data_IF_898170822328
#
_entry.id   IF_898170822328
#
_cell.length_a   1.000
_cell.length_b   1.000
_cell.length_c   1.000
_cell.angle_alpha   90.00
_cell.angle_beta   90.00
_cell.angle_gamma   90.00
#
_symmetry.space_group_name_H-M   'P 1'
#
loop_
_entity.id
_entity.type
_entity.pdbx_description
1 polymer ?
#
# COMPACT_ATOMS: atom_id res chain seq x y z
N UNK A 1 -32.82 -78.90 -56.54
CA UNK A 1 -31.87 -78.67 -57.45
C UNK A 1 -31.06 -77.73 -56.58
N UNK A 2 -30.05 -78.20 -55.89
CA UNK A 2 -29.56 -77.78 -55.09
C UNK A 2 -27.71 -77.03 -55.51
N UNK A 3 -27.64 -75.35 -54.79
CA UNK A 3 -26.48 -75.25 -55.64
C UNK A 3 -25.81 -74.56 -54.29
N UNK A 4 -24.66 -75.65 -53.62
CA UNK A 4 -23.51 -75.15 -52.75
C UNK A 4 -22.51 -74.27 -53.18
N UNK A 5 -22.55 -72.93 -52.85
CA UNK A 5 -21.66 -71.83 -52.41
C UNK A 5 -20.47 -71.93 -51.29
N UNK A 6 -18.92 -72.41 -51.78
CA UNK A 6 -18.38 -72.63 -50.57
C UNK A 6 -17.82 -70.86 -49.86
N UNK A 7 -18.06 -70.98 -48.58
CA UNK A 7 -17.45 -69.92 -47.83
C UNK A 7 -15.77 -69.69 -47.65
N UNK A 8 -15.40 -68.70 -48.39
CA UNK A 8 -13.94 -68.26 -47.91
C UNK A 8 -13.88 -67.22 -46.43
N UNK A 9 -12.35 -67.96 -45.58
CA UNK A 9 -12.14 -67.57 -44.51
C UNK A 9 -11.38 -66.13 -44.74
N UNK A 10 -11.70 -65.05 -44.28
CA UNK A 10 -10.69 -64.02 -44.16
C UNK A 10 -9.90 -64.06 -43.06
N UNK A 11 -8.60 -64.57 -42.79
CA UNK A 11 -8.16 -64.13 -41.66
C UNK A 11 -7.19 -62.69 -41.48
N UNK A 12 -7.86 -62.45 -40.20
CA UNK A 12 -7.85 -60.74 -39.71
C UNK A 12 -6.35 -61.13 -39.36
N UNK A 13 -5.53 -60.19 -39.43
CA UNK A 13 -3.95 -59.66 -38.76
C UNK A 13 -4.21 -58.48 -37.96
N UNK A 14 -4.41 -58.64 -36.71
CA UNK A 14 -4.39 -57.73 -35.85
C UNK A 14 -3.18 -56.98 -35.71
N UNK A 15 -3.12 -55.92 -36.60
CA UNK A 15 -1.97 -55.06 -35.83
C UNK A 15 -2.37 -54.35 -34.79
N UNK A 16 -1.08 -54.17 -33.74
CA UNK A 16 -0.97 -53.51 -32.28
C UNK A 16 -0.26 -52.52 -33.26
N UNK A 17 -0.89 -51.25 -33.05
CA UNK A 17 -0.16 -49.82 -33.15
C UNK A 17 0.06 -49.13 -31.79
N UNK A 18 1.93 -49.73 -31.03
CA UNK A 18 1.56 -48.82 -29.94
C UNK A 18 1.93 -47.49 -30.09
N UNK A 19 0.71 -46.86 -29.36
CA UNK A 19 0.86 -45.23 -29.17
C UNK A 19 1.65 -45.27 -28.02
N UNK A 20 3.04 -44.93 -28.26
CA UNK A 20 3.41 -44.14 -27.20
C UNK A 20 2.77 -42.84 -26.97
N UNK A 21 2.30 -42.41 -25.26
CA UNK A 21 2.04 -41.49 -24.88
C UNK A 21 2.75 -40.99 -23.94
N UNK A 22 3.25 -39.62 -24.64
CA UNK A 22 4.89 -38.38 -24.28
C UNK A 22 3.71 -38.11 -23.03
N UNK A 23 3.49 -38.17 -21.98
CA UNK A 23 3.45 -37.30 -21.01
C UNK A 23 4.09 -36.22 -21.16
N UNK A 24 4.16 -34.88 -21.53
CA UNK A 24 4.65 -33.75 -21.58
C UNK A 24 4.34 -33.29 -20.01
N UNK A 25 4.94 -33.20 -19.84
CA UNK A 25 4.63 -32.75 -17.65
C UNK A 25 4.92 -31.28 -18.00
N UNK A 26 3.95 -30.52 -18.20
CA UNK A 26 3.60 -28.99 -17.83
C UNK A 26 3.88 -29.26 -16.16
N UNK A 27 5.45 -28.55 -16.07
CA UNK A 27 5.67 -28.25 -15.02
C UNK A 27 4.78 -26.51 -14.50
N UNK A 28 4.01 -26.90 -14.03
CA UNK A 28 3.31 -26.05 -13.22
C UNK A 28 4.22 -25.14 -12.71
N UNK A 29 5.21 -23.91 -12.99
CA UNK A 29 5.71 -23.20 -11.57
C UNK A 29 4.62 -22.66 -11.11
N UNK A 30 4.78 -23.11 -10.31
CA UNK A 30 4.44 -21.93 -9.03
C UNK A 30 5.29 -20.81 -8.76
N UNK A 31 4.71 -19.78 -9.39
CA UNK A 31 4.79 -18.65 -8.86
C UNK A 31 3.92 -18.41 -7.45
N UNK A 32 5.11 -18.84 -6.07
CA UNK A 32 4.64 -18.46 -4.80
C UNK A 32 4.15 -16.46 -5.65
N UNK A 33 2.81 -15.98 -5.39
CA UNK A 33 2.24 -14.73 -5.34
C UNK A 33 2.33 -14.70 -3.91
N UNK A 34 3.69 -13.70 -3.35
CA UNK A 34 3.48 -13.61 -2.10
C UNK A 34 1.94 -13.16 -1.07
N UNK A 35 1.92 -13.50 -0.65
CA UNK A 35 -0.01 -13.70 0.21
C UNK A 35 0.71 -12.37 0.65
N UNK A 36 -0.33 -10.95 0.42
CA UNK A 36 -0.37 -9.88 0.47
C UNK A 36 -0.58 -9.62 2.34
N UNK A 37 0.50 -8.70 2.80
CA UNK A 37 0.43 -8.55 3.99
C UNK A 37 -0.87 -8.03 4.48
N UNK A 38 -1.29 -8.53 5.24
CA UNK A 38 -2.52 -8.77 6.28
C UNK A 38 -1.67 -7.20 7.40
N UNK A 39 -2.81 -5.92 7.08
CA UNK A 39 -2.04 -4.96 7.81
C UNK A 39 -3.36 -5.17 9.31
N UNK A 40 -3.00 -5.87 10.90
CA UNK A 40 -3.25 -5.59 11.48
C UNK A 40 -3.05 -5.61 12.80
N UNK A 41 -3.41 -5.76 13.93
CA UNK A 41 -2.84 -5.70 15.27
C UNK A 41 -1.93 -6.33 15.29
N UNK A 42 -1.50 -7.62 14.80
CA UNK A 42 -0.60 -8.87 15.10
C UNK A 42 1.07 -7.87 14.16
N UNK A 43 0.34 -7.60 12.87
CA UNK A 43 1.85 -7.09 11.55
C UNK A 43 2.37 -6.14 12.23
N UNK A 44 1.65 -5.16 13.15
CA UNK A 44 2.44 -3.60 13.55
C UNK A 44 3.04 -4.10 14.60
N UNK A 45 2.32 -5.17 15.44
CA UNK A 45 3.32 -5.43 16.76
C UNK A 45 4.77 -6.55 16.43
N UNK A 46 4.31 -7.21 15.09
CA UNK A 46 5.17 -7.77 14.31
C UNK A 46 6.52 -6.79 14.19
N UNK A 47 6.12 -5.77 13.48
CA UNK A 47 6.85 -4.63 13.39
C UNK A 47 7.99 -4.16 14.61
N UNK A 48 7.63 -4.31 15.32
CA UNK A 48 8.35 -3.95 16.78
C UNK A 48 9.38 -4.84 17.05
N UNK A 49 9.10 -5.81 16.90
CA UNK A 49 10.09 -7.51 16.75
C UNK A 49 10.45 -8.12 16.00
N UNK A 50 11.13 -6.87 14.89
CA UNK A 50 11.75 -7.36 13.19
C UNK A 50 11.07 -8.23 12.56
N UNK A 51 9.99 -8.41 12.81
CA UNK A 51 9.37 -9.59 11.98
C UNK A 51 8.65 -9.12 10.39
N UNK A 52 8.36 -8.18 10.44
CA UNK A 52 8.17 -7.34 9.14
C UNK A 52 8.99 -6.39 8.82
N UNK A 53 10.38 -6.99 8.27
CA UNK A 53 11.55 -6.17 8.31
C UNK A 53 11.72 -5.26 7.03
N UNK A 54 10.69 -5.77 5.95
CA UNK A 54 10.69 -5.35 4.72
C UNK A 54 9.50 -4.36 4.39
N UNK A 55 8.63 -4.19 5.64
CA UNK A 55 7.57 -3.54 5.42
C UNK A 55 7.64 -1.99 7.19
N UNK A 56 6.90 -1.00 6.31
CA UNK A 56 7.28 0.32 7.32
C UNK A 56 5.62 0.52 7.55
N UNK A 57 4.58 -0.63 8.39
CA UNK A 57 3.34 -0.49 8.72
C UNK A 57 2.56 0.79 9.17
N UNK A 58 3.39 1.09 10.11
CA UNK A 58 3.06 2.39 10.94
C UNK A 58 4.11 3.85 10.95
N UNK A 59 3.72 4.82 11.23
CA UNK A 59 4.18 5.97 11.57
C UNK A 59 5.69 6.28 12.22
N UNK A 60 5.51 5.01 13.09
CA UNK A 60 7.46 4.94 13.65
C UNK A 60 7.73 4.10 13.60
N UNK A 61 7.08 2.66 12.55
CA UNK A 61 7.61 1.38 11.94
C UNK A 61 6.30 0.69 12.96
N UNK A 62 6.55 0.57 14.33
CA UNK A 62 5.63 -0.33 14.98
C UNK A 62 5.15 0.35 15.89
N UNK A 63 4.19 -0.22 17.30
CA UNK A 63 3.72 0.75 18.21
C UNK A 63 4.81 1.17 18.91
N UNK A 64 5.82 0.93 19.08
CA UNK A 64 6.66 1.41 19.99
C UNK A 64 7.63 2.67 19.44
N UNK A 65 7.13 3.02 18.23
CA UNK A 65 7.84 4.70 17.22
C UNK A 65 8.93 4.37 17.76
N UNK A 66 9.78 3.25 17.42
CA UNK A 66 11.53 3.76 17.75
C UNK A 66 11.85 3.90 16.20
N UNK A 67 10.77 3.75 15.41
CA UNK A 67 11.66 4.32 13.64
C UNK A 67 12.79 3.66 13.69
N UNK A 68 13.15 2.10 13.74
CA UNK A 68 14.36 1.50 13.26
C UNK A 68 13.83 0.01 12.39
N UNK A 69 14.92 0.44 11.12
CA UNK A 69 14.91 -0.87 10.61
C UNK A 69 15.74 -1.95 11.33
N UNK A 70 15.14 -3.04 10.68
CA UNK A 70 16.06 -4.14 11.17
C UNK A 70 17.05 -5.02 9.60
N UNK A 71 16.85 -4.18 8.91
CA UNK A 71 18.00 -4.39 7.81
C UNK A 71 19.35 -3.75 7.93
N UNK A 72 19.88 -4.85 7.34
CA UNK A 72 21.77 -4.87 7.43
C UNK A 72 22.36 -5.05 6.16
N UNK A 73 21.43 -4.69 5.11
CA UNK A 73 22.23 -4.30 3.96
C UNK A 73 22.84 -3.33 3.58
N UNK A 74 22.51 -1.95 4.24
CA UNK A 74 23.50 -0.85 4.67
C UNK A 74 23.78 -0.89 5.75
N UNK A 75 24.87 -0.41 5.89
CA UNK A 75 25.80 -0.67 7.18
C UNK A 75 27.21 0.06 6.79
N UNK A 76 28.23 0.07 8.22
CA UNK A 76 29.51 1.03 7.75
C UNK A 76 30.28 0.78 7.05
N UNK A 77 30.24 -0.40 6.36
CA UNK A 77 31.26 -0.98 4.89
C UNK A 77 30.78 -0.69 3.74
N UNK A 78 29.49 -0.12 3.70
CA UNK A 78 29.14 0.16 1.95
C UNK A 78 28.00 1.56 2.10
N UNK A 79 27.71 2.09 3.43
CA UNK A 79 27.05 3.31 3.10
C UNK A 79 27.57 4.61 2.39
N UNK A 80 28.83 4.81 2.30
CA UNK A 80 29.74 5.39 1.30
C UNK A 80 29.38 5.47 0.12
N UNK A 81 29.16 4.05 -0.52
CA UNK A 81 28.79 3.66 -1.67
C UNK A 81 27.40 3.90 -2.00
N UNK A 82 26.39 4.70 -1.20
CA UNK A 82 25.07 4.91 -1.54
C UNK A 82 25.04 5.88 -3.04
N UNK A 83 23.88 5.51 -3.93
CA UNK A 83 23.76 6.06 -4.57
C UNK A 83 22.45 6.61 -5.23
N UNK A 84 21.84 7.82 -5.43
CA UNK A 84 20.53 7.79 -5.98
C UNK A 84 19.99 7.01 -7.02
N UNK A 85 18.81 6.02 -6.54
CA UNK A 85 18.55 5.07 -7.24
C UNK A 85 17.42 5.37 -8.05
N UNK A 86 16.40 6.56 -7.66
CA UNK A 86 15.15 7.40 -8.38
C UNK A 86 14.90 8.35 -7.26
N UNK A 87 14.30 9.11 -8.14
CA UNK A 87 13.40 10.28 -7.22
C UNK A 87 12.16 10.34 -7.97
N UNK A 88 11.35 10.73 -7.25
CA UNK A 88 9.62 11.55 -7.50
C UNK A 88 9.49 12.71 -7.13
N UNK A 89 8.94 13.24 -8.58
CA UNK A 89 8.36 15.32 -8.42
C UNK A 89 7.04 14.60 -7.83
N UNK A 90 6.59 15.26 -6.72
CA UNK A 90 5.22 15.48 -6.26
C UNK A 90 4.05 16.91 -6.91
N UNK A 91 5.08 17.22 -8.15
CA UNK A 91 4.32 18.66 -8.65
C UNK A 91 4.31 19.42 -7.76
N UNK A 92 4.61 19.73 -6.51
CA UNK A 92 4.38 20.90 -5.87
C UNK A 92 6.25 21.28 -4.86
N UNK A 93 6.02 22.68 -5.04
CA UNK A 93 7.40 23.13 -3.97
C UNK A 93 7.25 23.66 -2.60
N UNK A 94 6.24 22.92 -2.06
CA UNK A 94 5.75 23.20 -0.77
C UNK A 94 6.54 21.89 -0.42
N UNK A 95 7.19 22.04 0.79
CA UNK A 95 8.04 21.00 1.50
C UNK A 95 7.16 19.78 2.51
N UNK A 96 8.04 18.54 2.43
CA UNK A 96 7.81 17.62 2.40
C UNK A 96 7.89 17.01 3.50
N UNK A 97 7.14 16.69 4.70
CA UNK A 97 7.15 16.60 5.82
C UNK A 97 6.64 14.57 6.45
N UNK A 98 6.12 14.43 5.69
CA UNK A 98 5.22 12.76 5.44
C UNK A 98 6.10 12.07 6.25
N UNK A 99 6.08 10.61 7.12
CA UNK A 99 6.99 9.33 7.14
C UNK A 99 6.27 8.58 6.30
N UNK A 100 6.41 7.97 5.28
CA UNK A 100 6.42 7.12 4.43
C UNK A 100 5.99 5.95 4.78
N UNK A 101 4.62 5.21 4.19
CA UNK A 101 4.76 3.88 5.03
C UNK A 101 5.06 2.96 3.60
N UNK A 102 5.58 1.49 4.23
CA UNK A 102 5.92 0.80 3.00
C UNK A 102 5.29 -0.56 3.13
N UNK A 103 4.39 -0.88 1.78
CA UNK A 103 3.84 -2.08 2.62
C UNK A 103 3.90 -3.43 0.99
N UNK A 104 4.41 -4.45 1.18
CA UNK A 104 4.13 -4.62 0.12
C UNK A 104 5.03 -4.42 -1.17
N UNK A 105 5.67 -3.83 -0.85
CA UNK A 105 6.73 -3.09 -1.65
C UNK A 105 6.26 -1.61 -2.55
N UNK A 106 5.19 -1.13 -2.05
CA UNK A 106 4.40 0.08 -2.81
C UNK A 106 4.98 1.07 -1.30
N UNK A 107 5.44 1.95 -1.61
CA UNK A 107 5.82 3.39 -1.13
C UNK A 107 4.30 4.03 -0.77
N UNK A 108 3.67 4.41 0.17
CA UNK A 108 2.43 5.40 0.74
C UNK A 108 2.95 6.64 1.26
N UNK A 109 2.89 8.16 0.28
CA UNK A 109 3.65 9.49 0.68
C UNK A 109 2.58 10.51 0.87
N UNK A 110 2.31 11.38 2.07
CA UNK A 110 1.34 12.32 1.86
C UNK A 110 2.38 13.47 1.08
N UNK A 111 1.72 14.48 0.42
CA UNK A 111 2.41 15.51 0.03
C UNK A 111 1.73 17.00 0.82
N UNK A 112 2.42 17.68 0.18
CA UNK A 112 1.56 19.20 0.56
C UNK A 112 -0.22 19.24 0.27
N UNK A 113 -1.10 19.73 0.82
CA UNK A 113 -2.19 20.21 0.29
C UNK A 113 -2.83 18.12 0.79
N UNK A 114 -2.29 17.89 1.22
CA UNK A 114 -2.99 16.21 1.89
C UNK A 114 -3.18 15.15 0.50
N UNK A 115 -2.19 15.66 -0.29
CA UNK A 115 -2.38 14.84 -1.59
C UNK A 115 -1.72 13.48 -1.30
N UNK A 116 -2.10 12.13 -1.50
CA UNK A 116 -1.33 10.73 -1.07
C UNK A 116 -0.83 10.51 -2.76
N UNK A 117 0.24 9.54 -2.56
CA UNK A 117 0.81 8.61 -3.53
C UNK A 117 1.21 7.56 -3.52
N UNK A 118 0.94 6.87 -4.10
CA UNK A 118 1.37 5.45 -4.01
C UNK A 118 2.06 4.62 -5.44
N UNK A 119 3.71 4.66 -4.94
CA UNK A 119 5.04 4.70 -5.61
C UNK A 119 5.59 3.14 -5.98
N UNK A 120 5.65 2.91 -6.59
CA UNK A 120 6.86 1.64 -6.34
C UNK A 120 7.67 2.10 -5.90
N UNK A 121 7.85 0.94 -4.82
CA UNK A 121 9.33 1.41 -3.63
C UNK A 121 10.66 1.01 -4.28
N UNK A 122 10.47 0.02 -5.51
CA UNK A 122 11.74 -0.22 -6.17
C UNK A 122 12.45 0.90 -7.53
N UNK A 123 11.21 1.39 -8.23
CA UNK A 123 11.32 2.13 -9.39
C UNK A 123 11.03 3.07 -9.60
N UNK A 124 10.25 3.87 -8.46
CA UNK A 124 10.13 5.04 -8.02
C UNK A 124 9.10 5.58 -8.95
N UNK A 125 8.00 4.72 -9.64
CA UNK A 125 7.09 5.13 -10.90
C UNK A 125 6.01 5.38 -9.71
N UNK A 126 4.66 6.45 -10.11
CA UNK A 126 3.65 6.57 -9.61
C UNK A 126 2.55 5.16 -9.91
N UNK A 127 2.05 4.67 -8.93
CA UNK A 127 1.02 3.94 -9.47
C UNK A 127 -0.49 4.47 -9.12
N UNK A 128 -0.23 5.53 -7.99
CA UNK A 128 -2.00 5.90 -8.08
C UNK A 128 -1.46 7.71 -7.68
N UNK A 129 -2.59 8.33 -7.73
CA UNK A 129 -2.73 9.42 -6.60
C UNK A 129 -3.67 9.58 -6.07
N UNK A 130 -4.51 10.37 -4.97
CA UNK A 130 -5.37 10.74 -4.35
C UNK A 130 -5.60 11.96 -3.88
N UNK A 131 -6.01 13.00 -4.87
CA UNK A 131 -5.82 14.41 -4.14
C UNK A 131 -7.39 14.57 -3.11
N UNK A 132 -8.03 15.19 -2.28
CA UNK A 132 -8.77 15.38 -1.41
C UNK A 132 -9.11 16.54 -1.80
N UNK A 133 -9.01 17.78 -2.67
CA UNK A 133 -9.33 18.63 -2.92
C UNK A 133 -9.44 19.66 -1.65
N UNK A 134 -8.74 20.11 -1.45
CA UNK A 134 -8.65 20.79 -0.02
C UNK A 134 -8.92 21.98 -0.66
N UNK A 135 -9.70 23.33 -0.09
CA UNK A 135 -9.78 24.40 -0.76
C UNK A 135 -8.70 25.24 -0.44
N UNK A 136 -7.94 25.63 -2.03
CA UNK A 136 -6.50 26.21 -1.79
C UNK A 136 -6.71 27.50 -1.28
N UNK A 137 -7.94 28.18 -1.45
CA UNK A 137 -8.65 29.73 -1.28
C UNK A 137 -8.20 29.56 0.20
N UNK A 138 -8.46 28.52 1.14
CA UNK A 138 -8.10 28.43 2.66
C UNK A 138 -7.14 28.50 3.31
N UNK A 139 -6.24 28.55 2.62
CA UNK A 139 -4.54 27.95 2.95
C UNK A 139 -3.79 29.01 4.31
N UNK A 140 -4.97 29.82 4.32
CA UNK A 140 -4.31 31.39 5.33
C UNK A 140 -4.87 31.09 6.85
N UNK A 141 -6.11 29.54 6.55
CA UNK A 141 -6.32 28.87 7.94
C UNK A 141 -5.44 28.15 8.91
N UNK A 142 -4.69 27.33 7.75
CA UNK A 142 -3.56 26.64 7.72
C UNK A 142 -2.30 27.10 8.77
N UNK A 143 -1.83 26.71 9.86
CA UNK A 143 -0.32 26.69 10.80
C UNK A 143 0.61 26.37 9.77
N UNK A 144 1.69 26.78 9.84
CA UNK A 144 2.57 26.76 9.13
C UNK A 144 2.73 25.36 7.79
N UNK A 145 1.95 26.17 6.62
CA UNK A 145 1.52 25.96 5.19
C UNK A 145 0.84 24.64 5.35
N UNK A 146 0.66 23.94 4.35
CA UNK A 146 -0.07 22.86 3.60
C UNK A 146 0.37 21.09 3.84
N UNK A 147 1.09 21.71 4.96
CA UNK A 147 2.00 20.53 5.20
C UNK A 147 0.96 19.11 5.28
N UNK A 148 1.52 18.09 5.28
CA UNK A 148 0.97 16.49 6.05
C UNK A 148 1.61 15.58 6.53
N UNK A 149 1.78 15.24 7.44
CA UNK A 149 3.08 14.44 7.90
C UNK A 149 2.74 12.74 7.91
N UNK A 150 1.67 11.82 7.23
CA UNK A 150 1.40 10.82 6.99
C UNK A 150 0.40 10.22 6.94
N UNK A 151 0.06 9.26 6.55
CA UNK A 151 -1.02 8.04 6.54
C UNK A 151 -0.76 7.49 7.70
N UNK A 152 -2.01 6.64 7.99
CA UNK A 152 -2.30 5.31 8.73
C UNK A 152 -2.49 4.62 8.06
N UNK A 153 -2.51 2.89 8.06
CA UNK A 153 -3.05 1.86 7.53
C UNK A 153 -3.74 0.49 8.18
N UNK A 154 -4.48 0.20 7.88
CA UNK A 154 -4.94 -0.74 8.59
C UNK A 154 -6.27 -1.48 7.22
N UNK A 155 -6.18 -2.67 7.43
CA UNK A 155 -6.44 -4.16 6.25
C UNK A 155 -5.82 -3.24 5.28
N UNK A 156 -6.91 -3.41 4.30
CA UNK A 156 -6.46 -2.86 2.53
C UNK A 156 -6.83 -1.17 2.68
N UNK A 157 -6.90 -0.59 3.47
CA UNK A 157 -7.51 1.00 3.96
C UNK A 157 -6.00 1.81 4.68
N UNK A 158 -6.32 2.95 3.46
CA UNK A 158 -5.55 4.00 4.21
C UNK A 158 -6.07 5.14 4.43
N UNK A 159 -5.57 5.39 5.82
CA UNK A 159 -6.31 6.90 6.70
C UNK A 159 -5.39 8.02 6.62
N UNK A 160 -5.83 9.00 6.00
CA UNK A 160 -5.27 10.59 5.89
C UNK A 160 -5.95 11.27 6.43
N UNK A 161 -5.55 12.45 7.51
CA UNK A 161 -6.49 13.76 7.59
C UNK A 161 -6.63 14.66 6.98
N UNK A 162 -7.15 15.83 6.79
CA UNK A 162 -6.97 16.69 5.55
C UNK A 162 -6.93 18.22 6.07
N UNK A 163 -6.22 19.19 5.86
CA UNK A 163 -6.50 20.26 6.22
C UNK A 163 -7.68 21.09 6.28
N UNK A 164 -8.65 20.91 5.77
CA UNK A 164 -9.77 21.19 6.16
C UNK A 164 -10.89 20.53 6.91
N UNK A 165 -10.06 19.46 7.86
CA UNK A 165 -10.46 18.81 8.84
C UNK A 165 -11.09 17.54 8.69
N UNK A 166 -11.26 16.99 7.25
CA UNK A 166 -11.93 15.55 7.17
C UNK A 166 -10.73 14.61 7.21
N UNK A 167 -11.53 13.78 7.89
CA UNK A 167 -10.68 12.00 8.11
C UNK A 167 -11.03 11.32 6.68
N UNK A 168 -10.64 10.94 6.25
CA UNK A 168 -10.85 10.24 5.08
C UNK A 168 -9.92 8.97 4.55
N UNK A 169 -11.07 7.27 4.31
CA UNK A 169 -10.65 6.54 3.77
C UNK A 169 -10.16 5.86 2.43
N UNK A 170 -8.73 5.08 2.53
CA UNK A 170 -8.92 5.01 0.75
C UNK A 170 -8.58 3.90 0.85
N UNK A 171 -9.03 2.90 -0.39
CA UNK A 171 -8.80 1.87 -0.72
C UNK A 171 -7.02 1.71 -1.39
N UNK A 172 -6.22 1.16 -0.54
CA UNK A 172 -4.75 1.04 -1.02
C UNK A 172 -4.05 0.53 -2.41
N UNK A 173 -4.88 -0.34 -2.90
CA UNK A 173 -4.66 -1.01 -4.39
C UNK A 173 -5.04 0.37 -5.10
N UNK A 174 -6.02 0.54 -5.10
CA UNK A 174 -6.89 1.62 -6.51
C UNK A 174 -6.77 3.15 -5.99
N UNK A 175 -6.54 3.01 -4.82
CA UNK A 175 -6.30 5.15 -4.92
C UNK A 175 -8.10 5.60 -4.08
N UNK A 176 -8.89 4.77 -4.30
CA UNK A 176 -10.49 5.35 -4.46
C UNK A 176 -10.76 5.88 -2.72
N UNK A 177 -11.52 6.69 -2.62
CA UNK A 177 -12.04 7.32 -1.30
C UNK A 177 -12.88 5.93 -1.42
N UNK A 178 -12.83 5.36 -0.01
CA UNK A 178 -13.90 4.46 0.59
C UNK A 178 -15.09 5.16 1.56
N UNK A 179 -15.18 6.21 2.22
CA UNK A 179 -15.40 7.34 2.50
C UNK A 179 -14.66 8.03 3.71
N UNK A 180 -15.20 9.68 3.18
CA UNK A 180 -14.88 10.94 3.93
C UNK A 180 -15.64 11.31 5.08
N UNK A 181 -15.07 12.07 6.24
CA UNK A 181 -16.14 12.39 7.35
C UNK A 181 -15.36 13.62 8.02
N UNK A 182 -16.50 14.71 8.35
CA UNK A 182 -15.82 15.60 8.90
C UNK A 182 -15.28 15.98 10.35
N UNK A 183 -14.16 15.80 11.25
CA UNK A 183 -14.08 15.59 11.84
C UNK A 183 -14.12 16.63 13.22
N UNK A 184 -13.89 17.99 12.20
CA UNK A 184 -14.20 19.50 12.69
C UNK A 184 -14.90 20.11 12.66
N UNK A 185 -15.08 21.25 13.28
CA UNK A 185 -16.43 22.40 12.43
C UNK A 185 -16.02 22.88 11.30
N UNK A 186 -16.72 22.89 10.21
CA UNK A 186 -16.89 23.94 8.95
C UNK A 186 -16.31 25.07 9.41
N UNK A 187 -15.62 26.26 8.71
CA UNK A 187 -15.77 26.91 8.70
C UNK A 187 -14.70 27.94 9.96
N UNK A 188 -14.38 27.07 10.41
CA UNK A 188 -13.35 27.53 11.79
C UNK A 188 -12.15 27.29 11.48
N UNK A 189 -10.99 27.68 12.09
CA UNK A 189 -9.86 27.34 11.70
C UNK A 189 -8.81 26.74 12.73
N UNK A 190 -9.72 25.24 12.32
CA UNK A 190 -9.51 23.71 12.59
C UNK A 190 -8.44 23.47 11.67
N UNK A 191 -7.43 22.71 11.53
CA UNK A 191 -6.91 21.93 10.05
C UNK A 191 -6.09 20.64 10.66
N UNK A 192 -6.11 19.62 9.83
CA UNK A 192 -5.15 18.41 10.55
C UNK A 192 -3.99 18.16 9.71
N UNK A 193 -2.85 18.32 9.98
CA UNK A 193 -1.55 17.97 9.59
C UNK A 193 -0.81 16.67 9.72
N UNK A 194 -1.51 15.83 11.12
CA UNK A 194 -0.67 15.06 11.68
C UNK A 194 -0.94 13.82 10.73
N UNK A 195 -0.49 12.59 10.94
CA UNK A 195 -0.59 11.23 10.30
C UNK A 195 -1.85 10.71 11.32
N UNK A 196 -2.38 10.05 11.04
CA UNK A 196 -3.43 9.34 12.41
C UNK A 196 -2.68 8.03 12.77
N UNK A 197 -3.79 7.42 13.93
CA UNK A 197 -2.89 6.28 14.47
C UNK A 197 -3.74 5.51 14.29
N UNK A 198 -3.80 3.81 13.94
CA UNK A 198 -4.80 2.63 14.37
C UNK A 198 -4.35 1.74 15.21
N UNK A 199 -5.36 1.91 16.66
CA UNK A 199 -5.52 0.71 17.08
C UNK A 199 -6.15 -0.32 17.44
N UNK A 200 -6.27 -1.42 17.54
CA UNK A 200 -7.28 -2.28 17.67
C UNK A 200 -8.73 -1.84 16.69
N UNK A 201 -8.04 -1.64 15.53
CA UNK A 201 -9.04 -1.41 14.38
C UNK A 201 -10.16 0.46 14.49
N UNK A 202 -9.81 1.31 15.70
CA UNK A 202 -10.09 2.52 15.45
C UNK A 202 -8.82 3.28 15.25
N UNK A 203 -9.29 4.21 14.21
CA UNK A 203 -8.45 5.16 13.90
C UNK A 203 -8.75 6.53 14.65
N UNK A 204 -7.85 6.80 15.51
CA UNK A 204 -7.31 8.35 16.24
C UNK A 204 -6.63 9.20 15.84
N UNK A 205 -7.33 10.27 15.62
CA UNK A 205 -6.75 11.60 14.77
C UNK A 205 -6.87 12.96 15.96
N UNK A 206 -6.02 13.70 15.66
CA UNK A 206 -6.09 15.20 16.81
C UNK A 206 -6.11 16.33 15.54
N UNK A 207 -6.68 17.42 15.88
CA UNK A 207 -6.53 18.54 15.50
C UNK A 207 -5.65 19.56 16.07
N UNK A 208 -4.91 20.75 14.83
CA UNK A 208 -4.53 21.85 14.92
C UNK A 208 -5.09 22.96 15.20
N UNK A 209 -4.56 24.47 15.11
CA UNK A 209 -4.88 25.05 15.13
C UNK A 209 -5.35 25.87 17.10
N UNK A 210 -4.95 25.72 17.68
CA UNK A 210 -4.98 26.57 19.39
C UNK A 210 -3.96 27.96 18.86
N UNK A 211 -3.00 28.16 17.88
CA UNK A 211 -2.63 29.17 17.49
C UNK A 211 -3.55 30.33 16.54
N UNK A 212 -4.50 29.66 16.32
CA UNK A 212 -5.61 30.60 15.75
C UNK A 212 -7.01 30.64 16.58
N UNK A 213 -6.92 30.47 17.86
CA UNK A 213 -7.78 30.35 19.03
C UNK A 213 -8.71 29.04 19.54
N UNK A 214 -8.71 27.90 18.46
CA UNK A 214 -9.20 26.67 18.57
C UNK A 214 -8.66 25.73 19.61
N UNK A 215 -9.83 25.07 20.48
CA UNK A 215 -9.47 24.28 20.87
C UNK A 215 -9.14 22.66 20.85
N UNK A 216 -8.23 21.55 21.12
CA UNK A 216 -7.71 20.99 20.48
C UNK A 216 -8.85 19.72 21.01
N UNK A 217 -8.75 18.84 20.35
CA UNK A 217 -9.41 17.24 20.73
C UNK A 217 -9.17 15.97 19.94
N UNK A 218 -9.47 14.61 20.35
CA UNK A 218 -9.21 13.77 19.77
C UNK A 218 -9.87 13.00 19.58
#
# INVERSE_FOLDING_TARGET
>A
MSISTPFKRITHHLLFALISFNLIHYGFANSSESEATSIDQRSIHAADDNREADNWLSYGRGYFEQRHSPLTHINQKNVDQLKLAWFFDTGNTQGLQATPLVIDGVMYVTAAWSILHAIDAKTGEKLWQFDPEVPREESFRYCCGVVNRGAAAWQDSLFIGTLDGRLIAIDRHSGQSIWSTQTTPKGENYSITGAPRVVKGKVIIGNGGSEYGVRGFV
#
